data_IF_096422291594
#
_entry.id   IF_096422291594
#
_cell.length_a   1.000
_cell.length_b   1.000
_cell.length_c   1.000
_cell.angle_alpha   90.00
_cell.angle_beta   90.00
_cell.angle_gamma   90.00
#
_symmetry.space_group_name_H-M   'P 1'
#
loop_
_entity.id
_entity.type
_entity.pdbx_description
1 polymer ?
#
# COMPACT_ATOMS: atom_id res chain seq x y z
N UNK A 1 -31.15 -10.19 28.38
CA UNK A 1 -29.94 -9.56 27.45
C UNK A 1 -29.50 -7.91 27.53
N UNK A 2 -27.66 -7.87 28.25
CA UNK A 2 -28.16 -6.90 28.44
C UNK A 2 -27.79 -5.74 27.20
N UNK A 3 -27.70 -4.55 27.14
CA UNK A 3 -27.95 -3.61 26.46
C UNK A 3 -25.95 -3.59 25.94
N UNK A 4 -25.27 -4.03 26.66
CA UNK A 4 -23.77 -3.67 26.77
C UNK A 4 -23.56 -4.86 25.03
N UNK A 5 -24.33 -6.09 24.58
CA UNK A 5 -24.04 -6.69 23.39
C UNK A 5 -24.72 -5.96 22.26
N UNK A 6 -25.64 -5.21 22.31
CA UNK A 6 -25.96 -4.26 21.30
C UNK A 6 -25.22 -3.13 20.66
N UNK A 7 -24.23 -2.47 21.28
CA UNK A 7 -23.39 -1.58 20.82
C UNK A 7 -22.66 -2.44 20.06
N UNK A 8 -22.16 -1.85 18.50
CA UNK A 8 -21.08 -2.17 17.55
C UNK A 8 -19.70 -1.71 18.04
N UNK A 9 -19.02 -2.91 17.14
CA UNK A 9 -17.92 -2.05 17.36
C UNK A 9 -17.16 -0.97 16.68
N UNK A 10 -16.70 0.26 17.16
CA UNK A 10 -16.33 1.08 15.82
C UNK A 10 -14.98 0.89 15.37
N UNK A 11 -15.07 1.19 13.72
CA UNK A 11 -13.74 1.25 13.21
C UNK A 11 -13.37 2.50 12.57
N UNK A 12 -12.05 3.30 13.07
CA UNK A 12 -12.17 5.01 12.66
C UNK A 12 -11.25 4.29 11.57
N UNK A 13 -11.63 5.26 10.45
CA UNK A 13 -10.88 5.12 8.97
C UNK A 13 -11.11 4.11 8.08
N UNK A 14 -11.83 4.55 7.02
CA UNK A 14 -12.09 3.50 5.91
C UNK A 14 -11.38 2.82 4.79
N UNK A 15 -9.94 3.49 5.32
CA UNK A 15 -8.71 2.44 4.33
C UNK A 15 -8.95 1.00 4.23
N UNK A 16 -7.95 0.51 3.41
CA UNK A 16 -7.96 -0.54 3.42
C UNK A 16 -8.05 -1.72 4.84
N UNK A 17 -7.11 -0.93 5.58
CA UNK A 17 -6.46 -1.55 7.11
C UNK A 17 -8.09 -1.65 7.52
N UNK A 18 -8.90 -0.36 7.64
CA UNK A 18 -10.39 -0.46 8.35
C UNK A 18 -11.13 -0.98 7.60
N UNK A 19 -11.39 -1.50 6.33
CA UNK A 19 -11.97 -1.97 5.71
C UNK A 19 -12.30 -3.50 6.12
N UNK A 20 -11.21 -4.04 5.68
CA UNK A 20 -10.24 -5.40 6.01
C UNK A 20 -10.81 -5.84 7.54
N UNK A 21 -10.28 -5.20 8.30
CA UNK A 21 -11.19 -5.34 9.64
C UNK A 21 -12.40 -5.05 9.64
N UNK A 22 -13.20 -4.34 9.33
CA UNK A 22 -14.59 -4.37 9.50
C UNK A 22 -15.63 -5.47 8.46
N UNK A 23 -15.01 -5.92 7.69
CA UNK A 23 -15.53 -6.70 6.84
C UNK A 23 -15.39 -8.32 7.39
N UNK A 24 -13.79 -8.60 7.78
CA UNK A 24 -13.92 -9.55 8.75
C UNK A 24 -14.39 -9.83 10.03
N UNK A 25 -14.98 -9.08 10.78
CA UNK A 25 -16.00 -8.68 11.72
C UNK A 25 -16.87 -8.82 11.34
N UNK A 26 -17.96 -8.42 10.32
CA UNK A 26 -18.89 -8.67 9.49
C UNK A 26 -19.31 -9.98 9.53
N UNK A 27 -18.37 -10.20 8.60
CA UNK A 27 -18.34 -12.14 8.87
C UNK A 27 -18.84 -13.15 9.53
N UNK A 28 -18.16 -12.67 10.78
CA UNK A 28 -18.53 -13.49 12.43
C UNK A 28 -19.56 -12.48 12.66
N UNK A 29 -20.54 -12.02 12.06
CA UNK A 29 -21.77 -11.60 12.63
C UNK A 29 -21.93 -10.72 13.88
N UNK A 30 -20.64 -9.87 13.94
CA UNK A 30 -20.17 -8.79 15.03
C UNK A 30 -21.54 -7.88 14.05
N UNK A 31 -21.72 -6.82 14.80
CA UNK A 31 -22.28 -5.27 14.68
C UNK A 31 -20.82 -4.05 14.23
N UNK A 32 -20.65 -3.64 13.33
CA UNK A 32 -19.68 -2.45 13.09
C UNK A 32 -20.53 -1.37 12.33
N UNK A 33 -20.08 -0.40 13.23
CA UNK A 33 -19.69 1.02 12.39
C UNK A 33 -18.47 1.42 11.69
N UNK A 34 -18.67 2.11 11.03
CA UNK A 34 -16.73 2.78 9.78
C UNK A 34 -17.34 4.20 10.14
N UNK A 35 -16.59 4.73 10.18
CA UNK A 35 -16.10 6.35 10.71
C UNK A 35 -15.26 6.73 9.84
N UNK A 36 -15.16 7.43 8.97
CA UNK A 36 -14.27 7.88 7.87
C UNK A 36 -14.64 9.65 7.43
N UNK A 37 -13.32 10.15 7.99
CA UNK A 37 -13.34 11.17 7.72
C UNK A 37 -13.74 11.99 6.27
N UNK A 38 -13.38 11.84 5.41
CA UNK A 38 -13.07 11.88 4.00
C UNK A 38 -14.78 11.47 3.41
N UNK A 39 -14.54 12.39 2.21
CA UNK A 39 -16.09 12.32 1.25
C UNK A 39 -16.18 10.65 0.59
N UNK A 40 -15.35 9.43 0.76
CA UNK A 40 -15.15 8.13 0.20
C UNK A 40 -14.19 7.18 1.16
N UNK A 41 -14.06 6.30 0.49
CA UNK A 41 -13.29 4.83 1.17
C UNK A 41 -11.89 4.81 0.60
N UNK A 42 -10.97 4.34 0.91
CA UNK A 42 -10.08 4.05 0.27
C UNK A 42 -8.52 4.61 0.85
N UNK A 43 -8.75 5.65 1.50
CA UNK A 43 -8.01 6.24 2.36
C UNK A 43 -6.89 6.94 1.38
N UNK A 44 -5.74 5.92 1.09
CA UNK A 44 -4.42 6.38 -0.25
C UNK A 44 -4.82 6.15 -0.62
N UNK A 45 -5.79 4.99 -1.16
CA UNK A 45 -5.92 4.28 -2.40
C UNK A 45 -7.35 4.63 -2.87
N UNK A 46 -7.40 5.62 -3.60
CA UNK A 46 -8.21 6.78 -4.09
C UNK A 46 -7.98 6.85 -5.53
N UNK A 47 -9.15 7.05 -6.22
CA UNK A 47 -9.22 7.31 -7.91
C UNK A 47 -9.98 8.62 -7.96
N UNK A 48 -9.46 9.65 -8.68
CA UNK A 48 -10.30 10.33 -9.72
C UNK A 48 -10.48 10.71 -10.51
N UNK A 49 -11.52 11.37 -11.47
CA UNK A 49 -11.65 11.26 -12.61
C UNK A 49 -11.58 12.26 -13.21
N UNK A 50 -10.99 13.21 -14.02
CA UNK A 50 -10.58 14.11 -14.46
C UNK A 50 -10.59 14.46 -16.23
N UNK A 51 -11.77 14.95 -16.89
CA UNK A 51 -11.61 14.81 -18.18
C UNK A 51 -11.42 13.63 -18.98
N UNK A 52 -12.48 12.48 -18.28
CA UNK A 52 -12.14 11.53 -18.90
C UNK A 52 -11.09 10.48 -18.77
N UNK A 53 -10.17 10.97 -18.03
CA UNK A 53 -9.17 10.57 -16.97
C UNK A 53 -9.11 9.97 -16.37
N UNK A 54 -8.65 8.86 -15.72
CA UNK A 54 -8.24 8.11 -14.85
C UNK A 54 -7.25 8.35 -13.93
N UNK A 55 -7.63 8.86 -12.96
CA UNK A 55 -6.11 9.63 -12.04
C UNK A 55 -6.35 9.14 -10.22
N UNK A 56 -5.42 7.68 -10.37
CA UNK A 56 -5.31 7.66 -9.33
C UNK A 56 -4.59 8.44 -7.96
N UNK A 57 -4.99 8.55 -7.19
CA UNK A 57 -4.22 9.77 -6.01
C UNK A 57 -2.64 9.16 -5.63
N UNK A 58 -1.94 9.49 -6.03
CA UNK A 58 -0.45 9.32 -6.87
C UNK A 58 -0.25 7.58 -7.67
N UNK A 59 1.16 7.72 -8.01
CA UNK A 59 1.13 6.64 -8.99
C UNK A 59 1.59 5.28 -7.88
N UNK A 60 0.17 4.69 -8.16
CA UNK A 60 0.25 3.35 -7.30
C UNK A 60 0.19 1.89 -7.96
N UNK A 61 0.61 0.67 -7.71
CA UNK A 61 0.63 -0.79 -8.10
C UNK A 61 -0.11 -1.90 -7.37
N UNK A 62 -0.52 -2.50 -7.58
CA UNK A 62 -0.77 -3.66 -6.26
C UNK A 62 0.19 -5.08 -7.04
N UNK A 63 0.50 -5.56 -6.75
CA UNK A 63 1.54 -7.11 -6.51
C UNK A 63 0.48 -8.22 -6.68
N UNK A 64 0.52 -8.88 -7.84
CA UNK A 64 -0.53 -10.14 -7.41
C UNK A 64 -0.52 -11.23 -6.86
N UNK A 65 1.35 -11.14 -6.80
CA UNK A 65 1.21 -12.04 -5.89
C UNK A 65 1.22 -11.86 -3.88
N UNK A 66 0.32 -10.90 -3.89
CA UNK A 66 0.32 -10.48 -2.48
C UNK A 66 -1.04 -11.78 -1.97
N UNK A 67 -0.97 -12.41 -1.02
CA UNK A 67 -1.34 -13.53 -0.45
C UNK A 67 -2.85 -12.66 0.13
N UNK A 68 -3.15 -11.54 0.46
CA UNK A 68 -3.91 -11.08 1.48
C UNK A 68 -4.89 -10.25 0.12
N UNK A 69 -4.54 -10.52 -1.06
CA UNK A 69 -5.17 -10.43 -2.77
C UNK A 69 -6.05 -11.44 -2.79
N UNK A 70 -5.62 -12.97 -3.15
CA UNK A 70 -6.46 -14.02 -2.99
C UNK A 70 -7.07 -14.35 -2.01
N UNK A 71 -7.14 -13.67 -0.74
CA UNK A 71 -7.33 -14.26 0.20
C UNK A 71 -9.01 -12.88 0.56
N UNK A 72 -8.91 -12.00 0.34
CA UNK A 72 -10.16 -10.92 0.14
C UNK A 72 -10.53 -10.46 -0.91
N UNK A 73 -10.36 -10.56 -1.75
CA UNK A 73 -10.90 -10.18 -3.33
C UNK A 73 -11.11 -11.34 -4.20
N UNK A 74 -12.24 -11.05 -4.81
CA UNK A 74 -12.64 -11.38 -6.28
C UNK A 74 -11.48 -10.68 -6.98
N UNK A 75 -10.66 -11.30 -7.46
CA UNK A 75 -9.46 -11.12 -8.11
C UNK A 75 -10.22 -10.90 -9.56
N UNK A 76 -11.02 -11.85 -10.20
CA UNK A 76 -11.35 -11.51 -11.85
C UNK A 76 -11.97 -10.37 -11.94
N UNK A 77 -12.86 -9.78 -10.54
CA UNK A 77 -14.04 -8.69 -11.35
C UNK A 77 -12.81 -7.49 -10.97
N UNK A 78 -11.73 -7.34 -10.40
CA UNK A 78 -11.31 -6.49 -10.30
C UNK A 78 -10.34 -5.44 -11.80
N UNK A 79 -10.63 -7.19 -12.76
CA UNK A 79 -10.30 -6.62 -14.34
C UNK A 79 -8.86 -6.15 -14.37
N UNK A 80 -7.71 -6.61 -13.70
CA UNK A 80 -6.47 -6.19 -13.41
C UNK A 80 -5.49 -6.13 -14.43
N UNK A 81 -4.56 -5.53 -15.01
CA UNK A 81 -4.42 -4.71 -16.15
C UNK A 81 -2.40 -4.92 -15.35
N UNK A 82 -1.68 -5.50 -16.18
CA UNK A 82 -0.40 -5.97 -15.55
C UNK A 82 0.43 -4.90 -16.31
N UNK A 83 1.95 -4.35 -15.76
CA UNK A 83 2.60 -4.17 -16.31
C UNK A 83 3.55 -5.04 -16.69
N UNK A 84 4.64 -4.66 -17.97
CA UNK A 84 5.23 -5.64 -18.37
C UNK A 84 6.10 -6.12 -17.38
N UNK A 85 7.18 -7.31 -16.93
CA UNK A 85 7.83 -7.69 -16.15
C UNK A 85 9.22 -7.01 -16.38
N UNK A 86 9.99 -6.26 -15.75
CA UNK A 86 11.07 -5.25 -15.64
C UNK A 86 10.38 -3.96 -15.83
N UNK A 87 11.84 -2.89 -16.40
CA UNK A 87 11.86 -1.77 -16.28
C UNK A 87 12.72 -1.42 -17.61
N UNK A 88 12.15 0.13 -18.31
CA UNK A 88 12.99 0.61 -19.18
C UNK A 88 14.04 1.92 -18.35
N UNK A 89 14.89 1.57 -18.09
CA UNK A 89 16.58 2.48 -18.29
C UNK A 89 15.65 3.61 -19.07
N UNK A 90 15.87 4.82 -18.80
CA UNK A 90 16.33 6.29 -19.06
C UNK A 90 17.61 6.72 -19.01
N UNK A 91 18.06 6.71 -20.46
CA UNK A 91 19.45 7.69 -20.11
C UNK A 91 20.08 8.08 -21.41
N UNK A 92 20.35 9.54 -21.45
CA UNK A 92 21.39 9.93 -22.75
C UNK A 92 20.21 9.64 -23.98
N UNK A 93 19.41 10.36 -23.44
CA UNK A 93 17.73 10.00 -25.16
C UNK A 93 17.47 8.78 -25.16
N UNK A 94 17.56 7.65 -24.69
CA UNK A 94 17.77 6.36 -24.90
C UNK A 94 17.05 5.75 -23.58
N UNK A 95 16.00 4.62 -24.43
CA UNK A 95 15.53 3.91 -23.07
C UNK A 95 16.34 2.69 -23.47
N UNK A 96 16.70 1.70 -22.09
CA UNK A 96 17.37 0.22 -22.21
C UNK A 96 16.43 -0.66 -21.41
N UNK A 97 15.83 -1.44 -21.87
CA UNK A 97 14.68 -2.73 -20.87
C UNK A 97 15.68 -3.79 -20.52
N UNK A 98 15.03 -3.81 -19.10
CA UNK A 98 16.12 -4.98 -18.14
C UNK A 98 14.56 -5.70 -17.52
N UNK A 99 14.85 -6.53 -17.93
CA UNK A 99 13.14 -7.14 -17.87
C UNK A 99 13.63 -8.99 -17.54
N UNK A 100 13.02 -9.15 -16.84
CA UNK A 100 12.91 -10.30 -15.64
C UNK A 100 13.19 -11.51 -17.17
N UNK A 101 14.34 -12.56 -17.34
CA UNK A 101 14.52 -13.28 -18.31
C UNK A 101 14.01 -14.66 -18.08
N UNK A 102 13.12 -14.86 -17.08
CA UNK A 102 12.30 -15.84 -16.53
C UNK A 102 10.71 -15.87 -16.93
N UNK A 103 10.27 -14.76 -16.73
CA UNK A 103 9.10 -14.33 -16.98
C UNK A 103 8.84 -13.55 -18.39
N UNK A 104 9.29 -13.25 -19.25
CA UNK A 104 10.20 -12.78 -20.78
C UNK A 104 11.43 -13.16 -20.85
N UNK A 105 11.52 -14.54 -21.96
CA UNK A 105 12.71 -14.88 -22.38
C UNK A 105 13.26 -14.25 -23.85
N UNK A 106 12.21 -13.78 -24.31
CA UNK A 106 12.44 -12.99 -25.69
C UNK A 106 13.58 -11.70 -25.02
N UNK A 107 13.45 -11.62 -24.23
CA UNK A 107 14.56 -10.14 -23.99
C UNK A 107 15.66 -10.39 -22.84
N UNK A 108 15.83 -11.73 -23.19
CA UNK A 108 17.09 -12.43 -22.19
C UNK A 108 18.48 -11.28 -22.82
N UNK A 109 18.50 -11.48 -24.21
CA UNK A 109 20.00 -10.87 -24.88
C UNK A 109 20.02 -9.65 -24.52
N UNK A 110 18.69 -8.39 -24.67
CA UNK A 110 18.57 -7.38 -25.08
C UNK A 110 19.24 -6.92 -23.43
N UNK A 111 18.50 -7.43 -22.13
CA UNK A 111 18.56 -7.33 -21.05
C UNK A 111 20.51 -8.08 -20.70
N UNK A 112 20.72 -8.70 -21.29
CA UNK A 112 22.14 -9.49 -20.80
C UNK A 112 22.90 -8.13 -21.68
N UNK A 113 22.78 -7.22 -22.33
CA UNK A 113 23.38 -6.54 -23.49
C UNK A 113 23.51 -4.85 -22.69
N UNK A 114 21.98 -4.82 -22.23
CA UNK A 114 21.69 -3.69 -21.54
C UNK A 114 22.73 -2.52 -20.57
N UNK A 115 23.33 -1.36 -21.08
CA UNK A 115 24.68 -0.84 -20.62
C UNK A 115 24.12 -0.23 -19.14
N UNK A 116 23.85 -0.94 -18.27
CA UNK A 116 22.88 -0.38 -16.85
C UNK A 116 23.82 -2.22 -15.72
N UNK A 117 24.84 -1.35 -15.38
CA UNK A 117 25.49 -2.41 -14.69
C UNK A 117 26.50 -3.08 -15.78
N UNK A 118 27.46 -4.34 -14.57
CA UNK A 118 28.13 -5.15 -15.48
C UNK A 118 27.23 -6.47 -15.63
N UNK A 119 27.70 -7.60 -16.64
CA UNK A 119 27.24 -8.78 -16.27
C UNK A 119 26.83 -9.42 -15.25
N UNK A 120 28.06 -9.05 -14.72
CA UNK A 120 27.98 -9.99 -12.99
C UNK A 120 26.63 -9.12 -12.52
N UNK A 121 26.96 -8.23 -12.57
CA UNK A 121 25.77 -7.51 -11.58
C UNK A 121 24.04 -8.32 -12.06
N UNK A 122 23.57 -8.56 -13.26
CA UNK A 122 22.52 -9.43 -14.18
C UNK A 122 22.52 -10.51 -13.60
N UNK A 123 23.83 -11.50 -13.41
CA UNK A 123 23.84 -12.93 -12.51
C UNK A 123 23.62 -12.56 -11.44
N UNK A 124 23.96 -11.70 -10.42
CA UNK A 124 23.82 -11.33 -8.70
C UNK A 124 21.95 -10.94 -8.57
N UNK A 125 21.45 -10.38 -9.88
CA UNK A 125 20.22 -10.17 -10.02
C UNK A 125 19.48 -11.38 -10.16
N UNK A 126 19.90 -12.43 -10.82
CA UNK A 126 19.46 -13.92 -11.17
C UNK A 126 19.93 -14.52 -9.76
N UNK A 127 20.82 -14.83 -8.95
CA UNK A 127 20.80 -15.31 -7.88
C UNK A 127 20.09 -14.63 -7.01
N UNK A 128 20.13 -13.24 -6.11
CA UNK A 128 18.58 -12.68 -5.63
C UNK A 128 17.35 -13.36 -5.63
N UNK A 129 16.71 -12.75 -7.10
CA UNK A 129 15.95 -14.01 -7.05
C UNK A 129 15.63 -15.43 -6.63
N UNK A 130 16.66 -16.06 -6.90
CA UNK A 130 16.82 -17.43 -6.60
C UNK A 130 16.66 -17.37 -5.67
N UNK A 131 17.42 -17.07 -4.38
CA UNK A 131 17.83 -17.18 -3.00
C UNK A 131 16.18 -16.40 -1.74
N UNK A 132 15.72 -15.61 -2.59
CA UNK A 132 14.60 -14.87 -2.73
C UNK A 132 13.22 -15.97 -2.32
N UNK A 133 13.40 -16.50 -3.48
CA UNK A 133 12.01 -17.22 -3.81
C UNK A 133 12.41 -18.90 -3.08
N UNK A 134 13.79 -19.25 -2.88
CA UNK A 134 13.98 -20.59 -2.10
C UNK A 134 13.40 -20.65 -0.64
N UNK A 135 13.52 -19.11 0.10
CA UNK A 135 12.91 -18.98 1.58
C UNK A 135 11.93 -18.62 1.87
N UNK A 136 11.13 -19.39 2.87
CA UNK A 136 9.49 -18.64 3.15
C UNK A 136 9.35 -17.32 3.38
N UNK A 137 8.90 -16.52 2.65
CA UNK A 137 8.38 -15.05 2.85
C UNK A 137 8.46 -14.75 4.66
N UNK A 138 7.92 -15.05 5.22
CA UNK A 138 7.61 -14.85 6.91
C UNK A 138 9.22 -14.91 7.21
N UNK A 139 10.54 -15.37 6.41
CA UNK A 139 11.92 -15.34 7.17
C UNK A 139 12.51 -14.18 6.49
N UNK A 140 12.16 -13.73 5.39
CA UNK A 140 12.61 -12.56 4.95
C UNK A 140 12.24 -11.39 5.83
N UNK A 141 11.35 -11.39 6.77
CA UNK A 141 11.03 -10.26 7.69
C UNK A 141 11.81 -10.56 8.71
N UNK A 142 12.98 -11.39 8.92
CA UNK A 142 13.62 -11.75 10.27
C UNK A 142 15.19 -11.15 10.05
N UNK A 143 15.93 -12.28 11.38
CA UNK A 143 17.16 -11.76 11.11
C UNK A 143 17.99 -10.27 11.30
N UNK A 144 19.05 -10.03 11.17
CA UNK A 144 19.52 -8.91 11.34
C UNK A 144 18.99 -7.93 10.16
N UNK A 145 19.03 -6.43 10.32
CA UNK A 145 18.49 -5.21 9.50
C UNK A 145 19.40 -4.32 9.38
N UNK A 146 19.21 -3.91 8.04
CA UNK A 146 20.26 -2.74 7.39
C UNK A 146 19.21 -2.29 6.51
N UNK A 147 19.88 -0.95 6.06
CA UNK A 147 19.41 -0.11 4.66
C UNK A 147 19.50 -1.22 3.59
N UNK A 148 18.21 -0.99 2.60
CA UNK A 148 18.97 -1.27 1.51
C UNK A 148 20.07 -1.16 0.91
N UNK A 149 20.06 0.11 0.62
CA UNK A 149 21.79 0.56 0.20
C UNK A 149 22.67 -0.02 0.27
N UNK A 150 23.02 -0.59 1.87
CA UNK A 150 24.04 -1.25 2.47
C UNK A 150 23.82 -3.13 2.33
N UNK A 151 22.77 -3.77 2.05
CA UNK A 151 22.55 -4.57 1.72
C UNK A 151 22.90 -4.87 -0.26
N UNK A 152 22.57 -3.75 -0.27
CA UNK A 152 23.02 -4.07 -1.71
C UNK A 152 24.71 -4.13 -2.30
N UNK A 153 25.06 -3.13 -1.45
CA UNK A 153 26.27 -3.31 -1.88
C UNK A 153 27.06 -4.25 -1.04
N UNK A 154 27.04 -4.91 0.31
CA UNK A 154 27.41 -6.64 0.31
C UNK A 154 26.92 -7.36 -0.21
N UNK A 155 26.18 -7.56 -1.32
CA UNK A 155 25.45 -8.54 -1.73
C UNK A 155 26.75 -7.99 -3.54
N UNK A 156 27.48 -6.84 -3.57
CA UNK A 156 28.62 -6.98 -4.27
C UNK A 156 27.79 -6.30 -5.24
N UNK A 157 27.10 -5.93 -5.81
CA UNK A 157 26.37 -4.97 -6.83
C UNK A 157 27.22 -3.48 -6.64
N UNK A 158 27.42 -2.92 -8.50
CA UNK A 158 28.48 -2.21 -8.32
C UNK A 158 27.20 -0.77 -8.04
N UNK A 159 28.26 0.44 -8.00
CA UNK A 159 27.32 1.57 -7.56
C UNK A 159 26.28 1.99 -8.54
N UNK A 160 26.98 1.38 -10.36
CA UNK A 160 26.34 1.80 -11.78
C UNK A 160 24.79 1.14 -11.51
N UNK A 161 24.46 -0.21 -11.09
CA UNK A 161 23.44 -0.82 -11.01
C UNK A 161 22.76 -0.31 -10.06
N UNK A 162 23.25 0.02 -8.92
CA UNK A 162 22.45 0.76 -7.93
C UNK A 162 21.87 2.15 -7.85
N UNK A 163 22.74 2.93 -8.92
CA UNK A 163 21.93 4.31 -8.80
C UNK A 163 21.31 3.95 -10.37
N UNK A 164 21.59 2.94 -11.22
CA UNK A 164 21.14 3.49 -12.49
C UNK A 164 19.41 2.32 -12.58
N UNK A 165 19.04 1.55 -11.88
CA UNK A 165 18.40 0.80 -11.78
C UNK A 165 17.97 1.10 -10.34
N UNK A 166 18.32 0.08 -9.09
CA UNK A 166 17.98 -0.10 -7.86
C UNK A 166 17.00 0.69 -7.11
N UNK A 167 18.08 2.22 -7.60
CA UNK A 167 17.93 3.50 -6.89
C UNK A 167 16.12 3.83 -7.28
N UNK A 168 15.92 4.01 -8.91
CA UNK A 168 14.78 4.61 -9.33
C UNK A 168 13.94 3.61 -9.06
N UNK A 169 14.27 2.08 -9.55
CA UNK A 169 12.80 1.64 -8.86
C UNK A 169 12.60 0.95 -7.77
N UNK A 170 13.33 0.84 -6.39
CA UNK A 170 12.82 0.60 -5.82
C UNK A 170 12.99 1.64 -4.59
N UNK A 171 13.45 2.94 -5.14
CA UNK A 171 13.36 4.37 -4.27
C UNK A 171 12.30 4.45 -4.15
N UNK A 172 11.53 4.42 -5.97
CA UNK A 172 10.23 4.68 -6.37
C UNK A 172 9.10 4.42 -5.18
N UNK A 173 9.11 2.33 -5.44
CA UNK A 173 8.64 1.42 -4.26
C UNK A 173 8.51 1.85 -3.13
N UNK A 174 9.29 2.45 -2.65
CA UNK A 174 9.70 2.52 -0.66
C UNK A 174 9.65 3.79 -0.76
N UNK A 175 9.14 5.01 -1.51
CA UNK A 175 9.62 6.34 -1.80
C UNK A 175 10.25 7.24 -0.82
N UNK A 176 11.89 6.27 -0.93
CA UNK A 176 12.57 6.51 0.02
C UNK A 176 13.30 6.63 -1.51
N UNK A 177 14.54 7.58 -2.14
CA UNK A 177 15.31 8.21 -2.95
C UNK A 177 16.66 7.52 -2.59
N UNK A 178 17.30 7.94 -1.22
CA UNK A 178 18.64 7.51 -0.82
C UNK A 178 18.30 5.59 -0.10
N UNK A 179 17.17 4.96 -0.36
CA UNK A 179 17.46 3.09 -0.40
C UNK A 179 17.71 3.16 1.64
N UNK A 180 16.96 4.41 1.65
CA UNK A 180 17.51 3.72 3.69
C UNK A 180 16.66 3.01 4.46
N UNK A 181 15.34 2.53 3.45
CA UNK A 181 14.87 1.88 3.70
C UNK A 181 15.06 0.04 4.39
N UNK A 182 14.62 -0.45 5.05
CA UNK A 182 15.16 -1.61 5.86
C UNK A 182 15.05 -2.61 4.45
N UNK A 183 16.26 -3.52 4.34
CA UNK A 183 16.11 -4.83 3.33
C UNK A 183 15.27 -5.57 3.74
N UNK A 184 14.48 -5.89 4.67
CA UNK A 184 13.04 -6.72 5.02
C UNK A 184 12.40 -6.19 4.04
N UNK A 185 12.23 -4.99 4.14
CA UNK A 185 11.38 -4.34 3.25
C UNK A 185 11.51 -4.62 1.28
N UNK A 186 12.81 -4.87 1.22
CA UNK A 186 13.55 -4.53 -0.50
C UNK A 186 13.40 -6.35 -0.53
N UNK A 187 13.72 -7.09 0.03
CA UNK A 187 13.87 -8.48 0.40
C UNK A 187 11.92 -9.02 0.03
N UNK A 188 11.13 -8.42 0.91
CA UNK A 188 9.51 -9.44 0.58
C UNK A 188 9.14 -8.38 -0.57
N UNK A 189 9.08 -7.26 -1.37
CA UNK A 189 9.09 -6.62 -2.48
C UNK A 189 9.13 -7.33 -3.22
N UNK A 190 11.36 -7.36 -3.61
CA UNK A 190 11.57 -8.15 -4.28
C UNK A 190 11.50 -9.42 -4.77
N UNK A 191 10.74 -10.25 -3.78
CA UNK A 191 10.10 -11.54 -3.56
C UNK A 191 8.82 -11.25 -4.39
N UNK A 192 7.92 -10.81 -4.15
CA UNK A 192 6.34 -10.39 -4.58
C UNK A 192 6.76 -9.92 -6.06
N UNK A 193 7.60 -9.43 -6.72
CA UNK A 193 7.81 -8.86 -8.08
C UNK A 193 8.35 -9.90 -8.73
N UNK A 194 9.20 -10.87 -8.01
CA UNK A 194 9.58 -12.47 -8.72
C UNK A 194 8.62 -13.26 -8.67
N UNK A 195 7.79 -13.28 -7.91
CA UNK A 195 6.43 -14.12 -7.83
C UNK A 195 4.81 -13.69 -8.65
N UNK A 196 4.56 -12.54 -8.88
CA UNK A 196 3.91 -11.82 -9.68
C UNK A 196 4.38 -10.45 -10.58
N UNK A 197 3.08 -10.20 -10.75
CA UNK A 197 2.97 -8.79 -11.72
C UNK A 197 2.90 -7.83 -10.61
N UNK A 198 3.62 -6.26 -11.23
CA UNK A 198 2.46 -5.07 -10.66
C UNK A 198 1.41 -4.79 -11.66
N UNK A 199 0.63 -4.13 -11.07
CA UNK A 199 -1.04 -4.11 -11.77
C UNK A 199 -2.33 -2.93 -11.21
N UNK A 200 -2.71 -3.04 -11.97
CA UNK A 200 -3.73 -1.52 -11.38
C UNK A 200 -5.06 -2.24 -12.10
N UNK A 201 -6.30 -2.15 -11.60
CA UNK A 201 -7.73 -2.32 -11.82
C UNK A 201 -7.85 -1.59 -13.53
N UNK A 202 -8.49 -2.35 -13.86
CA UNK A 202 -9.02 -1.32 -14.99
C UNK A 202 -9.81 -0.31 -14.95
N UNK A 203 -10.80 -0.27 -13.73
CA UNK A 203 -11.48 1.24 -13.60
C UNK A 203 -10.51 1.91 -12.17
N UNK A 204 -9.66 1.86 -12.24
CA UNK A 204 -8.73 2.79 -11.03
C UNK A 204 -8.28 1.70 -10.18
N UNK A 205 -7.29 2.56 -9.09
CA UNK A 205 -6.78 1.72 -7.88
C UNK A 205 -8.43 2.03 -7.02
N UNK A 206 -9.29 2.72 -6.93
CA UNK A 206 -10.46 3.04 -5.73
C UNK A 206 -10.99 1.57 -6.12
N UNK A 207 -11.09 0.87 -6.85
CA UNK A 207 -12.25 -0.61 -6.95
C UNK A 207 -11.63 -1.59 -6.08
N UNK A 208 -10.08 -1.23 -5.73
CA UNK A 208 -9.79 -1.92 -4.65
C UNK A 208 -10.81 -1.89 -3.33
N UNK A 209 -10.56 -0.57 -2.50
CA UNK A 209 -11.36 -0.53 -1.33
C UNK A 209 -13.01 -0.70 -1.44
N UNK A 210 -13.53 -0.26 -2.93
CA UNK A 210 -15.08 0.01 -3.05
C UNK A 210 -15.34 -1.70 -2.97
N UNK A 211 -14.53 -2.71 -3.20
CA UNK A 211 -14.69 -4.20 -3.35
C UNK A 211 -15.15 -4.49 -2.26
N UNK A 212 -14.01 -4.06 -1.33
CA UNK A 212 -13.97 -4.08 0.36
C UNK A 212 -15.30 -3.77 0.98
N UNK A 213 -15.43 -2.57 0.89
CA UNK A 213 -16.59 -1.65 1.20
C UNK A 213 -18.03 -2.67 0.57
N UNK A 214 -18.17 -2.80 -0.78
CA UNK A 214 -19.27 -3.69 -0.65
C UNK A 214 -19.84 -4.82 -0.07
N UNK A 215 -18.88 -5.23 0.76
CA UNK A 215 -19.33 -6.78 1.36
C UNK A 215 -20.22 -6.00 2.62
N UNK A 216 -20.05 -4.62 2.78
CA UNK A 216 -20.49 -3.92 4.39
C UNK A 216 -22.02 -3.63 4.01
N UNK A 217 -22.62 -4.09 5.05
CA UNK A 217 -24.70 -3.40 4.72
C UNK A 217 -24.61 -1.99 4.89
N UNK A 218 -25.45 -1.71 3.72
CA UNK A 218 -25.81 0.08 3.55
C UNK A 218 -25.87 0.38 5.01
N UNK A 219 -25.32 1.58 4.97
CA UNK A 219 -25.25 2.21 6.34
C UNK A 219 -24.53 2.00 7.25
N UNK A 220 -23.41 1.32 7.06
CA UNK A 220 -22.12 0.74 8.50
C UNK A 220 -21.12 1.86 7.87
N UNK A 221 -20.69 2.12 6.60
CA UNK A 221 -19.64 2.90 6.34
C UNK A 221 -20.63 4.83 6.68
N UNK A 222 -20.22 5.27 7.52
CA UNK A 222 -20.27 6.89 7.06
C UNK A 222 -19.17 7.44 7.59
N UNK A 223 -19.19 8.52 6.25
CA UNK A 223 -18.61 9.33 5.19
C UNK A 223 -18.66 11.01 5.86
N UNK A 224 -17.51 11.69 6.01
CA UNK A 224 -17.09 13.30 6.44
C UNK A 224 -18.17 12.52 8.11
N UNK A 225 -17.37 11.65 8.80
CA UNK A 225 -17.64 11.29 10.63
C UNK A 225 -15.88 11.62 10.98
N UNK A 226 -14.92 12.93 10.85
CA UNK A 226 -13.79 13.13 11.49
C UNK A 226 -13.92 12.57 13.07
N UNK A 227 -13.53 11.54 13.40
CA UNK A 227 -13.12 11.31 14.97
C UNK A 227 -12.12 11.75 15.29
N UNK A 228 -12.37 12.94 16.58
CA UNK A 228 -11.47 13.91 17.15
C UNK A 228 -10.95 12.96 18.31
N UNK A 229 -11.48 12.18 19.40
CA UNK A 229 -10.79 11.81 20.34
C UNK A 229 -11.23 10.14 20.40
N UNK A 230 -10.47 9.34 21.21
CA UNK A 230 -11.11 7.66 21.53
C UNK A 230 -10.71 8.25 23.22
N UNK A 231 -11.76 7.53 23.64
CA UNK A 231 -11.62 7.21 25.53
C UNK A 231 -11.95 5.62 25.37
N UNK A 232 -11.58 5.44 26.71
CA UNK A 232 -11.65 3.93 27.32
C UNK A 232 -11.77 4.28 28.48
N UNK A 233 -13.33 3.68 28.91
CA UNK A 233 -13.66 3.15 30.39
C UNK A 233 -13.89 1.98 30.95
N UNK A 234 -14.61 1.34 32.31
CA UNK A 234 -14.88 0.82 32.45
C UNK A 234 -16.10 -0.10 31.64
N UNK A 235 -16.71 0.67 31.57
CA UNK A 235 -17.72 0.28 30.59
C UNK A 235 -17.89 -0.15 28.95
N UNK A 236 -16.72 -0.15 28.43
CA UNK A 236 -16.51 -0.28 27.17
C UNK A 236 -15.65 0.80 26.63
N UNK A 237 -15.31 1.53 25.64
CA UNK A 237 -14.53 2.42 24.47
C UNK A 237 -15.40 3.64 23.84
N UNK A 238 -15.55 4.72 23.86
CA UNK A 238 -16.18 5.12 22.74
C UNK A 238 -15.24 6.25 21.79
N UNK A 239 -15.97 7.00 21.04
CA UNK A 239 -15.93 7.88 20.08
C UNK A 239 -16.00 8.92 20.18
N UNK A 240 -15.14 10.11 20.18
CA UNK A 240 -15.95 11.97 20.04
C UNK A 240 -15.71 11.84 18.36
N UNK A 241 -17.26 12.31 17.56
CA UNK A 241 -16.90 12.93 16.15
C UNK A 241 -17.33 14.28 16.10
N UNK A 242 -16.85 15.06 15.42
CA UNK A 242 -17.13 16.54 15.01
C UNK A 242 -16.75 16.95 16.30
N UNK A 243 -15.95 16.56 17.65
CA UNK A 243 -15.94 17.09 19.15
C UNK A 243 -17.09 17.40 19.80
N UNK A 244 -18.19 16.84 19.42
CA UNK A 244 -19.56 16.72 20.26
C UNK A 244 -20.12 15.74 20.09
N UNK A 245 -20.10 14.54 19.30
CA UNK A 245 -21.41 13.59 19.35
C UNK A 245 -20.44 12.67 19.80
N UNK A 246 -20.95 11.85 20.93
CA UNK A 246 -19.99 10.49 21.64
C UNK A 246 -20.88 9.26 21.37
N UNK A 247 -20.01 8.31 20.24
CA UNK A 247 -20.45 7.02 20.04
C UNK A 247 -19.71 6.38 21.08
N UNK A 248 -20.63 5.02 21.64
CA UNK A 248 -20.54 4.32 22.53
C UNK A 248 -20.06 3.27 21.62
N UNK A 249 -19.13 1.95 22.30
CA UNK A 249 -18.60 0.97 21.65
C UNK A 249 -18.49 0.01 22.18
N UNK A 250 -18.02 -1.69 21.75
CA UNK A 250 -17.90 -2.42 22.88
C UNK A 250 -16.55 -2.65 22.27
N UNK A 251 -15.82 -1.96 21.54
CA UNK A 251 -14.55 -2.08 20.97
C UNK A 251 -14.15 -0.70 20.25
N UNK A 252 -12.98 -0.51 19.85
CA UNK A 252 -12.55 0.67 18.89
C UNK A 252 -11.83 0.19 18.14
N UNK A 253 -11.67 0.10 17.03
CA UNK A 253 -10.37 0.29 16.31
C UNK A 253 -10.12 1.54 15.50
N UNK A 254 -8.89 1.88 15.85
CA UNK A 254 -7.91 3.05 15.17
C UNK A 254 -7.54 2.47 13.87
N UNK A 255 -7.86 2.38 12.61
CA UNK A 255 -7.46 2.30 11.40
C UNK A 255 -6.90 3.25 10.37
N UNK A 256 -6.40 4.62 11.27
CA UNK A 256 -6.23 5.68 10.34
C UNK A 256 -4.57 5.57 10.09
N UNK A 257 -3.93 6.65 9.03
CA UNK A 257 -2.56 6.92 8.57
C UNK A 257 -1.79 6.41 10.68
N UNK A 258 -0.22 6.73 9.99
CA UNK A 258 0.41 6.36 11.13
C UNK A 258 0.08 7.77 12.10
N UNK A 259 0.14 8.98 11.86
CA UNK A 259 0.38 10.41 12.11
C UNK A 259 -1.03 10.42 12.99
N UNK A 260 -2.16 9.85 12.30
CA UNK A 260 -3.29 10.43 12.97
C UNK A 260 -3.72 9.22 14.02
N UNK A 261 -2.86 8.48 13.84
CA UNK A 261 -3.29 6.95 15.11
C UNK A 261 -2.46 7.49 16.14
N UNK A 262 -1.23 7.93 15.68
CA UNK A 262 -0.23 8.52 16.86
C UNK A 262 -0.58 9.73 17.73
N UNK A 263 -1.62 10.80 16.73
CA UNK A 263 -2.43 11.42 17.77
C UNK A 263 -3.76 11.16 18.24
N UNK A 264 -4.04 10.18 18.10
CA UNK A 264 -5.51 9.75 18.27
C UNK A 264 -5.09 8.90 20.29
N UNK A 265 -4.24 8.15 19.65
CA UNK A 265 -3.90 6.83 20.56
C UNK A 265 -3.41 7.22 21.69
N UNK A 266 -2.41 8.63 21.36
CA UNK A 266 -0.83 8.47 22.22
C UNK A 266 0.45 7.31 22.20
N UNK A 267 0.13 6.58 21.09
CA UNK A 267 1.15 5.48 20.84
C UNK A 267 2.30 6.69 19.98
N UNK A 268 3.85 5.78 20.12
CA UNK A 268 4.93 6.80 19.35
C UNK A 268 4.54 7.04 17.77
N UNK A 269 5.03 8.43 17.62
CA UNK A 269 4.99 8.37 16.35
C UNK A 269 5.72 8.08 15.00
N UNK A 270 5.01 7.39 14.17
CA UNK A 270 5.96 6.79 12.84
C UNK A 270 6.11 7.54 11.85
N UNK A 271 7.20 7.46 11.43
CA UNK A 271 7.57 8.67 10.58
C UNK A 271 6.73 8.46 9.08
N UNK A 272 7.01 9.28 8.17
CA UNK A 272 6.31 9.03 6.96
C UNK A 272 7.23 9.38 5.86
N UNK A 273 7.03 8.73 4.61
CA UNK A 273 7.96 8.95 3.11
C UNK A 273 6.75 9.97 2.61
N UNK A 274 7.29 10.79 1.69
CA UNK A 274 6.29 11.43 1.15
C UNK A 274 6.47 11.48 -0.60
N UNK A 275 5.66 11.57 -0.74
CA UNK A 275 5.70 11.61 -2.75
C UNK A 275 4.94 12.54 -3.32
N UNK A 276 5.19 13.51 -4.09
CA UNK A 276 4.44 14.45 -4.90
C UNK A 276 4.39 13.26 -7.01
N UNK A 277 2.97 13.43 -7.41
CA UNK A 277 2.76 12.77 -8.27
C UNK A 277 2.55 14.31 -9.34
N UNK A 278 2.86 13.93 -10.95
CA UNK A 278 2.23 14.40 -11.94
C UNK A 278 1.57 13.83 -12.51
N UNK A 279 0.45 14.44 -13.04
CA UNK A 279 -0.30 13.44 -14.22
C UNK A 279 -0.95 15.12 -15.82
N UNK A 280 0.27 13.93 -16.78
CA UNK A 280 0.20 14.81 -17.40
C UNK A 280 -1.21 13.69 -18.92
N UNK A 281 -1.63 14.45 -19.80
CA UNK A 281 -2.65 14.13 -21.18
C UNK A 281 -1.32 14.49 -22.22
N UNK A 282 -1.05 13.32 -23.16
CA UNK A 282 -0.44 13.36 -24.37
C UNK A 282 -0.97 13.07 -25.78
N UNK A 283 -0.98 13.54 -26.74
CA UNK A 283 -1.21 13.43 -27.82
C UNK A 283 -1.04 11.86 -28.19
N UNK A 284 0.31 11.81 -28.21
CA UNK A 284 1.14 10.41 -28.64
C UNK A 284 1.88 10.01 -27.34
N UNK A 285 2.07 9.04 -27.10
CA UNK A 285 2.66 8.40 -26.24
C UNK A 285 4.24 8.82 -26.52
N UNK A 286 5.17 9.02 -25.38
CA UNK A 286 6.83 9.24 -25.65
C UNK A 286 7.39 7.74 -26.10
N UNK A 287 6.33 6.55 -25.25
CA UNK A 287 7.04 5.43 -25.77
C UNK A 287 6.16 4.42 -25.58
N UNK A 288 6.28 3.10 -26.24
CA UNK A 288 5.19 2.31 -26.20
C UNK A 288 5.29 1.34 -25.25
N UNK A 289 6.29 1.36 -24.51
CA UNK A 289 6.55 0.44 -23.16
C UNK A 289 4.98 0.16 -22.54
N UNK A 290 4.86 -1.01 -21.84
CA UNK A 290 4.33 -1.25 -21.08
C UNK A 290 5.20 -1.89 -19.28
N UNK A 291 5.82 -1.24 -19.29
CA UNK A 291 7.17 -1.17 -18.09
C UNK A 291 7.00 0.63 -17.55
N UNK A 292 7.23 0.26 -16.20
CA UNK A 292 7.93 1.39 -15.87
C UNK A 292 9.19 1.83 -16.25
N UNK A 293 9.35 3.23 -16.48
CA UNK A 293 10.48 4.18 -17.23
C UNK A 293 11.06 4.46 -16.11
N UNK A 294 12.59 4.38 -15.83
CA UNK A 294 13.47 4.32 -14.45
C UNK A 294 13.98 5.50 -14.96
N UNK A 295 14.73 6.69 -13.81
CA UNK A 295 15.40 7.86 -13.91
C UNK A 295 16.67 7.41 -13.73
N UNK A 296 17.87 6.76 -14.95
CA UNK A 296 18.80 6.14 -15.25
C UNK A 296 20.03 7.40 -15.01
N UNK A 297 19.57 8.46 -14.90
CA UNK A 297 20.90 9.44 -15.11
C UNK A 297 20.79 10.55 -13.75
N UNK A 298 19.79 10.39 -12.49
CA UNK A 298 19.52 10.71 -12.02
C UNK A 298 19.58 12.73 -12.22
N UNK A 299 18.78 12.84 -13.09
CA UNK A 299 18.65 13.93 -14.38
C UNK A 299 17.81 14.97 -13.24
N UNK A 300 17.18 14.30 -12.10
CA UNK A 300 15.91 15.29 -11.78
C UNK A 300 15.44 14.44 -10.36
N UNK A 301 14.10 15.65 -9.63
CA UNK A 301 13.72 14.69 -8.56
C UNK A 301 12.29 13.44 -9.27
N UNK A 302 12.13 13.39 -10.54
CA UNK A 302 10.97 12.52 -10.92
C UNK A 302 11.99 10.71 -11.19
N UNK A 303 11.90 10.21 -9.83
CA UNK A 303 12.74 8.42 -10.49
C UNK A 303 11.55 7.92 -10.96
N UNK A 304 10.61 7.61 -11.77
CA UNK A 304 9.84 6.81 -12.23
C UNK A 304 8.65 7.29 -13.45
N UNK A 305 8.75 6.98 -14.24
CA UNK A 305 7.57 7.11 -15.02
C UNK A 305 6.71 6.00 -15.44
N UNK A 306 5.48 5.94 -15.53
CA UNK A 306 4.50 5.21 -16.35
C UNK A 306 3.39 6.26 -16.66
N UNK A 307 3.54 5.12 -18.76
CA UNK A 307 2.43 6.03 -19.73
C UNK A 307 1.07 4.79 -19.54
N UNK A 308 0.16 5.24 -18.24
CA UNK A 308 -0.97 4.38 -17.70
C UNK A 308 -1.96 3.59 -18.90
N UNK A 309 -2.06 4.47 -20.13
CA UNK A 309 -2.70 4.08 -20.70
C UNK A 309 -2.14 2.90 -21.98
N UNK A 310 -0.67 3.15 -22.20
CA UNK A 310 -0.23 1.76 -22.44
C UNK A 310 -0.30 0.54 -21.36
N UNK A 311 -0.12 0.38 -20.36
CA UNK A 311 -0.77 -0.44 -19.26
C UNK A 311 -2.23 -0.90 -19.20
N UNK A 312 -2.87 0.00 -19.20
CA UNK A 312 -4.60 0.21 -19.09
C UNK A 312 -4.86 0.93 -19.69
N UNK A 313 -5.23 0.82 -20.53
CA UNK A 313 -6.07 1.47 -21.82
C UNK A 313 -7.12 2.53 -21.28
N UNK A 314 -8.04 1.89 -20.50
CA UNK A 314 -9.03 2.30 -19.97
C UNK A 314 -9.04 3.61 -18.96
N UNK A 315 -7.97 4.48 -18.80
CA UNK A 315 -6.99 5.07 -18.04
C UNK A 315 -7.09 6.30 -18.80
N UNK A 316 -7.39 6.57 -20.08
CA UNK A 316 -7.60 7.47 -21.15
C UNK A 316 -8.55 7.28 -21.86
N UNK A 317 -8.66 8.88 -22.48
CA UNK A 317 -10.02 8.55 -24.05
C UNK A 317 -8.99 7.98 -24.59
N UNK A 318 -10.02 7.96 -25.58
CA UNK A 318 -9.18 7.45 -27.18
C UNK A 318 -8.53 8.19 -27.60
N UNK A 319 -7.60 8.06 -28.07
CA UNK A 319 -6.67 8.91 -29.05
C UNK A 319 -5.74 9.35 -27.97
N UNK A 320 -6.08 9.70 -26.54
CA UNK A 320 -5.13 10.04 -25.46
C UNK A 320 -4.28 9.35 -24.84
N UNK A 321 -3.09 9.99 -24.39
CA UNK A 321 -2.11 8.98 -23.41
C UNK A 321 -2.52 9.80 -21.78
N UNK A 322 -2.14 8.91 -21.38
CA UNK A 322 -2.02 9.21 -20.04
C UNK A 322 -0.56 8.94 -19.38
N UNK A 323 -0.05 10.16 -19.22
CA UNK A 323 1.33 10.41 -18.54
C UNK A 323 1.50 10.13 -16.57
N UNK A 324 2.16 9.74 -16.05
CA UNK A 324 2.14 9.86 -14.62
C UNK A 324 3.86 10.22 -14.25
N UNK A 325 4.37 10.86 -13.90
CA UNK A 325 5.90 11.24 -13.29
C UNK A 325 5.85 11.29 -11.88
N UNK A 326 6.61 10.56 -10.84
CA UNK A 326 6.07 10.06 -9.51
C UNK A 326 7.78 10.75 -8.80
N UNK A 327 7.59 11.89 -7.79
CA UNK A 327 8.71 12.46 -7.13
C UNK A 327 8.79 11.95 -5.70
N UNK A 328 9.75 11.07 -5.71
CA UNK A 328 9.64 11.00 -4.04
C UNK A 328 10.14 11.71 -3.14
N UNK A 329 10.15 12.13 -1.99
CA UNK A 329 10.52 12.69 -1.36
C UNK A 329 10.00 14.71 -1.54
N UNK A 330 9.23 14.57 -2.46
CA UNK A 330 9.12 15.99 -2.75
C UNK A 330 7.62 16.41 -3.25
N UNK A 331 7.28 17.54 -2.31
CA UNK A 331 5.67 17.88 -1.99
C UNK A 331 5.55 19.77 -2.35
N UNK A 332 6.56 20.19 -2.68
CA UNK A 332 6.93 21.44 -2.64
C UNK A 332 5.89 21.78 -4.12
N UNK A 333 6.01 23.04 -4.08
CA UNK A 333 5.03 24.07 -5.30
C UNK A 333 5.32 24.11 -6.35
N UNK A 334 6.69 23.23 -7.17
CA UNK A 334 7.18 23.61 -8.17
C UNK A 334 6.99 22.03 -8.97
N UNK A 335 6.26 21.00 -8.26
CA UNK A 335 6.45 19.96 -9.05
C UNK A 335 6.13 19.29 -10.78
N UNK A 336 5.06 20.20 -11.04
CA UNK A 336 4.42 20.07 -12.55
C UNK A 336 5.88 20.93 -13.32
N UNK A 337 6.36 22.10 -12.84
CA UNK A 337 7.58 22.57 -13.99
C UNK A 337 8.59 22.09 -13.88
N UNK A 338 9.01 21.24 -12.92
CA UNK A 338 10.31 20.09 -12.32
C UNK A 338 10.36 19.39 -13.09
N UNK A 339 8.65 18.20 -12.92
CA UNK A 339 8.52 17.44 -14.02
C UNK A 339 8.74 17.32 -15.39
N UNK A 340 8.14 18.57 -15.93
CA UNK A 340 8.10 18.94 -17.17
C UNK A 340 9.28 19.22 -17.87
N UNK A 341 10.17 19.91 -17.18
CA UNK A 341 11.59 19.88 -17.14
C UNK A 341 12.78 18.54 -17.52
N UNK A 342 12.64 17.80 -16.90
CA UNK A 342 12.89 16.84 -16.89
C UNK A 342 12.66 15.56 -17.74
N UNK A 343 11.60 15.53 -18.15
CA UNK A 343 10.94 15.26 -19.27
C UNK A 343 11.24 15.13 -20.41
N UNK A 344 11.38 16.77 -20.86
CA UNK A 344 11.59 17.30 -21.32
C UNK A 344 13.00 17.11 -21.79
N UNK A 345 13.70 16.97 -21.08
CA UNK A 345 15.58 16.24 -21.40
C UNK A 345 15.67 15.18 -21.81
N UNK A 346 13.86 14.09 -21.86
CA UNK A 346 13.85 12.38 -21.96
C UNK A 346 13.71 12.76 -23.27
N UNK A 347 12.29 13.31 -23.47
CA UNK A 347 11.42 13.14 -25.03
C UNK A 347 11.10 14.37 -25.57
N UNK A 348 12.28 15.52 -25.51
CA UNK A 348 12.25 16.42 -26.43
C UNK A 348 10.82 17.16 -26.13
N UNK A 349 11.00 18.13 -27.10
CA UNK A 349 10.09 19.38 -27.52
C UNK A 349 8.50 19.16 -27.16
N UNK A 350 8.11 17.04 -27.32
CA UNK A 350 6.49 17.13 -27.13
C UNK A 350 6.24 17.25 -25.59
N UNK A 351 7.04 17.25 -24.95
CA UNK A 351 6.51 17.59 -23.51
C UNK A 351 5.80 18.61 -23.02
N UNK A 352 6.43 19.72 -23.68
CA UNK A 352 6.07 20.79 -24.05
C UNK A 352 4.59 21.07 -24.18
N UNK A 353 3.88 20.32 -25.33
CA UNK A 353 2.69 19.97 -25.96
C UNK A 353 1.59 19.07 -24.86
N UNK A 354 2.18 18.28 -23.85
CA UNK A 354 1.49 17.97 -22.91
C UNK A 354 0.52 18.99 -21.96
N UNK A 355 -0.70 18.35 -21.79
CA UNK A 355 -1.81 19.09 -21.06
C UNK A 355 -1.39 18.55 -19.64
N UNK A 356 -1.46 19.56 -18.48
CA UNK A 356 -1.43 19.24 -16.96
C UNK A 356 -2.49 19.10 -16.76
N UNK A 357 -3.32 17.32 -16.40
CA UNK A 357 -4.12 16.99 -15.46
C UNK A 357 -4.34 17.69 -14.33
N UNK A 358 -3.16 17.30 -13.08
CA UNK A 358 -3.35 16.96 -11.83
C UNK A 358 -1.82 17.05 -10.88
N UNK A 359 -1.80 17.50 -10.27
CA UNK A 359 -0.73 17.34 -9.12
C UNK A 359 -1.31 16.51 -7.68
N UNK A 360 -0.32 15.54 -6.96
CA UNK A 360 -0.85 15.51 -5.97
C UNK A 360 0.38 15.61 -5.17
N UNK A 361 -0.02 16.09 -4.20
CA UNK A 361 0.93 16.35 -2.91
C UNK A 361 0.82 15.65 -1.82
N UNK A 362 1.26 14.11 -1.76
CA UNK A 362 0.93 13.63 -0.39
C UNK A 362 2.27 13.26 0.26
N UNK A 363 1.82 14.01 1.56
CA UNK A 363 2.94 14.03 2.56
C UNK A 363 3.18 12.66 3.59
N UNK A 364 2.08 12.05 3.68
CA UNK A 364 2.05 10.95 4.14
C UNK A 364 1.95 9.19 3.03
N UNK A 365 2.48 9.02 1.96
CA UNK A 365 2.54 8.26 1.29
C UNK A 365 2.90 6.73 1.83
N UNK A 366 3.52 6.94 2.80
CA UNK A 366 3.89 5.49 3.32
C UNK A 366 4.41 5.60 4.64
N UNK A 367 4.53 4.52 6.01
CA UNK A 367 5.00 5.17 7.17
C UNK A 367 6.26 4.63 7.04
N UNK A 368 7.49 5.42 7.46
CA UNK A 368 8.72 5.44 7.46
C UNK A 368 9.23 3.32 7.83
N UNK A 369 9.82 2.76 7.23
CA UNK A 369 10.40 1.50 7.29
C UNK A 369 11.79 1.18 7.76
N UNK A 370 12.28 2.41 8.16
CA UNK A 370 13.54 2.45 8.58
C UNK A 370 14.52 1.56 9.45
N UNK A 371 16.00 0.55 9.27
CA UNK A 371 16.32 -0.09 9.74
C UNK A 371 16.53 0.56 11.90
N UNK A 372 16.07 -0.32 12.94
CA UNK A 372 15.19 -1.42 12.79
C UNK A 372 13.82 -1.55 12.44
N UNK A 373 13.61 -2.16 11.35
CA UNK A 373 12.06 -2.39 10.83
C UNK A 373 11.72 -3.94 11.60
N UNK A 374 10.46 -3.44 12.17
CA UNK A 374 9.44 -4.18 13.53
C UNK A 374 8.05 -4.46 12.53
N UNK A 375 7.79 -5.87 11.76
CA UNK A 375 6.66 -6.00 10.89
C UNK A 375 5.50 -6.54 12.18
N UNK A 376 4.82 -6.55 12.17
CA UNK A 376 3.52 -7.49 12.97
C UNK A 376 3.54 -6.92 14.13
N UNK A 377 3.39 -5.49 14.38
CA UNK A 377 3.45 -4.44 15.35
C UNK A 377 1.77 -4.99 16.32
N UNK A 378 1.97 -5.17 17.61
CA UNK A 378 1.23 -5.45 18.20
C UNK A 378 -0.28 -4.67 17.78
N UNK A 379 -1.36 -4.85 17.55
CA UNK A 379 -3.07 -4.37 17.13
C UNK A 379 -3.47 -4.13 18.52
N UNK A 380 -3.75 -4.91 19.68
CA UNK A 380 -4.14 -4.91 21.01
C UNK A 380 -3.83 -3.95 21.70
N UNK A 381 -4.34 -2.68 22.24
CA UNK A 381 -3.69 -1.59 22.91
C UNK A 381 -4.06 -1.91 24.98
N UNK A 382 -5.44 -2.87 24.68
CA UNK A 382 -6.06 -3.44 25.77
C UNK A 382 -7.50 -2.33 26.30
N UNK A 383 -8.33 -2.57 27.35
CA UNK A 383 -9.13 -1.62 27.18
C UNK A 383 -10.46 -2.31 25.92
N UNK A 384 -10.72 -2.58 25.54
CA UNK A 384 -11.22 -2.72 24.24
C UNK A 384 -10.71 -1.76 23.02
N UNK A 385 -9.50 -1.47 23.50
CA UNK A 385 -8.35 -0.44 22.14
C UNK A 385 -7.94 -1.21 20.82
N UNK A 386 -7.73 -1.02 19.87
CA UNK A 386 -6.98 -1.49 18.94
C UNK A 386 -6.10 -0.81 17.94
N UNK A 387 -5.67 -0.98 17.13
CA UNK A 387 -4.74 -0.32 16.18
C UNK A 387 -4.58 -1.22 15.02
N UNK A 388 -4.66 -0.82 13.52
CA UNK A 388 -4.50 -1.21 12.19
C UNK A 388 -3.81 -0.26 11.13
N UNK A 389 -3.32 -1.36 10.60
CA UNK A 389 -2.57 -0.12 9.35
C UNK A 389 -1.49 -0.69 8.84
N UNK A 390 -0.58 -0.14 7.98
CA UNK A 390 0.36 -0.65 7.46
C UNK A 390 1.35 -0.21 7.92
N UNK A 391 1.20 0.87 8.88
CA UNK A 391 2.23 1.49 9.77
C UNK A 391 2.76 0.31 10.86
N UNK A 392 1.13 -0.55 11.20
CA UNK A 392 1.26 -1.63 12.64
C UNK A 392 2.33 -3.07 11.62
N UNK A 393 2.70 -3.19 10.04
CA UNK A 393 3.01 -4.43 9.89
C UNK A 393 3.94 -3.67 8.40
N UNK A 394 3.82 -3.57 7.18
CA UNK A 394 4.88 -3.77 5.91
C UNK A 394 3.91 -2.37 5.52
N UNK A 395 4.62 -1.55 4.99
CA UNK A 395 4.49 -0.13 3.98
C UNK A 395 3.94 -0.42 2.74
N UNK A 396 2.66 -1.67 2.72
CA UNK A 396 2.25 -2.05 1.14
C UNK A 396 0.55 -2.10 1.62
N UNK A 397 0.05 -2.45 0.56
CA UNK A 397 -1.66 -2.83 0.35
C UNK A 397 -1.88 -4.35 1.13
N UNK A 398 -0.39 -5.02 1.04
CA UNK A 398 -0.88 -5.89 1.73
C UNK A 398 -0.32 -6.03 3.33
N UNK A 399 0.17 -5.21 3.52
CA UNK A 399 0.21 -5.11 5.26
C UNK A 399 -0.75 -4.40 5.35
N UNK A 400 -1.45 -3.21 5.04
CA UNK A 400 -2.73 -2.85 5.62
C UNK A 400 -3.88 -3.74 5.61
N UNK A 401 -3.62 -4.78 4.63
CA UNK A 401 -5.06 -5.52 4.79
C UNK A 401 -4.87 -6.83 6.07
N UNK A 402 -3.44 -7.14 6.00
CA UNK A 402 -3.07 -8.27 6.73
C UNK A 402 -2.83 -7.77 7.89
N UNK A 403 -2.59 -6.56 8.32
CA UNK A 403 -2.88 -5.38 9.73
C UNK A 403 -4.28 -5.71 10.33
N UNK A 404 -5.08 -5.49 9.00
CA UNK A 404 -6.66 -5.32 9.50
C UNK A 404 -7.22 -6.69 10.10
N UNK A 405 -6.93 -7.52 8.89
CA UNK A 405 -7.21 -9.09 9.80
C UNK A 405 -6.74 -9.34 10.97
N UNK A 406 -5.15 -9.37 11.18
CA UNK A 406 -5.12 -9.14 12.59
C UNK A 406 -5.93 -8.93 13.59
N UNK A 407 -5.90 -7.66 12.97
CA UNK A 407 -7.24 -6.55 13.64
C UNK A 407 -8.41 -7.50 14.52
N UNK A 408 -9.34 -7.68 13.57
CA UNK A 408 -10.46 -8.26 13.57
C UNK A 408 -10.31 -9.66 14.38
N UNK A 409 -9.03 -10.31 14.24
CA UNK A 409 -8.79 -11.62 14.71
C UNK A 409 -8.78 -11.60 16.20
N UNK A 410 -7.86 -10.49 16.95
CA UNK A 410 -7.97 -9.55 18.45
C UNK A 410 -8.71 -8.97 19.00
N UNK A 411 -9.50 -8.67 17.95
CA UNK A 411 -11.30 -8.37 18.51
C UNK A 411 -12.29 -9.37 18.95
N UNK A 412 -12.00 -10.38 17.97
CA UNK A 412 -13.13 -11.32 18.28
C UNK A 412 -12.73 -11.93 19.79
N UNK A 413 -11.37 -12.78 19.73
CA UNK A 413 -10.42 -12.83 20.58
C UNK A 413 -11.48 -12.33 22.37
N UNK A 414 -11.44 -10.65 21.96
CA UNK A 414 -11.78 -9.90 23.12
C UNK A 414 -12.92 -9.67 23.62
N UNK A 415 -14.16 -10.07 22.44
CA UNK A 415 -15.67 -10.12 22.35
C UNK A 415 -15.56 -11.51 23.23
N UNK A 416 -14.95 -12.80 23.05
CA UNK A 416 -15.33 -13.77 23.28
C UNK A 416 -14.73 -14.19 24.85
N UNK A 417 -13.82 -13.69 25.27
CA UNK A 417 -13.85 -13.33 26.47
C UNK A 417 -14.59 -12.50 27.08
N UNK A 418 -14.80 -11.47 27.06
CA UNK A 418 -16.19 -10.86 27.49
C UNK A 418 -17.30 -11.39 27.99
N UNK A 419 -17.45 -12.62 26.54
CA UNK A 419 -18.65 -12.95 26.97
C UNK A 419 -19.01 -14.26 27.99
N UNK A 420 -17.32 -15.16 28.24
CA UNK A 420 -16.94 -16.29 29.11
C UNK A 420 -17.31 -15.34 30.44
N UNK A 421 -17.23 -13.93 30.72
CA UNK A 421 -17.26 -13.57 31.84
C UNK A 421 -18.20 -12.91 32.10
N UNK A 422 -19.55 -12.29 31.33
CA UNK A 422 -20.46 -11.81 31.80
C UNK A 422 -21.76 -13.07 31.99
N UNK A 423 -21.31 -14.56 31.02
CA UNK A 423 -22.30 -15.49 31.37
C UNK A 423 -20.99 -16.77 31.59
N UNK A 424 -20.80 -17.13 32.76
CA UNK A 424 -19.73 -18.01 33.48
C UNK A 424 -20.80 -19.84 33.13
N UNK A 425 -20.39 -20.35 32.72
CA UNK A 425 -21.14 -21.41 33.02
C UNK A 425 -21.59 -22.09 33.86
N UNK A 426 -22.94 -22.16 33.71
CA UNK A 426 -23.75 -22.54 34.85
C UNK A 426 -23.26 -24.21 35.16
N UNK A 427 -22.74 -23.64 36.48
CA UNK A 427 -22.09 -24.66 37.45
C UNK A 427 -23.04 -26.34 37.25
N UNK A 428 -23.06 -27.12 36.69
CA UNK A 428 -23.53 -28.26 36.73
C UNK A 428 -23.15 -28.93 38.31
N UNK A 429 -24.53 -28.93 38.60
CA UNK A 429 -24.98 -28.78 40.20
C UNK A 429 -25.28 -30.69 39.81
N UNK A 430 -24.57 -31.73 40.00
CA UNK A 430 -24.40 -33.21 40.32
C UNK A 430 -26.25 -33.28 40.99
N UNK A 431 -26.91 -34.08 40.16
CA UNK A 431 -28.47 -34.10 40.39
C UNK A 431 -28.03 -35.71 41.38
N UNK A 432 -28.69 -35.39 42.81
CA UNK A 432 -29.25 -36.13 43.37
C UNK A 432 -28.36 -37.94 43.80
N UNK A 433 -27.86 -37.82 45.12
CA UNK A 433 -27.93 -38.97 45.56
C UNK A 433 -29.31 -39.38 46.29
N UNK A 434 -29.64 -40.57 45.99
CA UNK A 434 -31.20 -41.12 46.49
C UNK A 434 -30.99 -41.57 47.59
N UNK A 435 -31.62 -41.00 48.65
CA UNK A 435 -31.92 -41.12 50.02
C UNK A 435 -32.35 -42.48 50.16
N UNK A 436 -31.67 -43.37 50.84
CA UNK A 436 -32.75 -44.89 51.36
C UNK A 436 -31.95 -44.70 53.40
#
# INVERSE_FOLDING_TARGET
MSRAHERPVVVVGAGLAGLACATALHREGVPVRVMEASDGVGGRVRTDHVDGFTLDRGFQVMLTAYPELHRQFDVAALDLREFAPGALVWRNGRGSAVVDPFRDPRHAVATALAPIGSPFDKLRIARLRHSLRSVHPALLLAGDDRSTAATLADRGFSDTMIERFFRPLVGGIQLDPELQASRRMFDIVFRMLADGAAAVPAAGMAAVPEQLAAHLPDGTIELGAPVSAVRTGMDGAAIEVDGQHHVSARAVVVATDGPVAGELLGIAPVGSKSVGCVYFAAHAAPTDTKMVVLDGARSGPVLNVAVMSNVAPEYAPAGSHLVVAAMPGETGEQLESSARRQLRGWWGAQVDQWQHLRTYRIPHGQPSQDPPFRPKQRVSLGHGLFVCGDHRDTASIQGALYSGRRCADAVLAHLDVARDVADPPTAHRPDGEPAS
#
